data_IF_091438446412
#
_entry.id   IF_091438446412
#
_cell.length_a   1.000
_cell.length_b   1.000
_cell.length_c   1.000
_cell.angle_alpha   90.00
_cell.angle_beta   90.00
_cell.angle_gamma   90.00
#
_symmetry.space_group_name_H-M   'P 1'
#
loop_
_entity.id
_entity.type
_entity.pdbx_description
1 polymer ?
#
# COMPACT_ATOMS: atom_id res chain seq x y z
N UNK A 1 -34.01 -1.69 -34.45
CA UNK A 1 -33.50 -0.56 -33.98
C UNK A 1 -33.59 -0.35 -32.16
N UNK A 2 -33.44 -1.37 -31.25
CA UNK A 2 -33.80 -0.98 -29.96
C UNK A 2 -32.78 -1.54 -28.89
N UNK A 3 -31.05 -1.56 -29.36
CA UNK A 3 -30.42 -2.41 -28.45
C UNK A 3 -29.23 -1.47 -28.13
N UNK A 4 -28.66 -0.37 -28.55
CA UNK A 4 -28.29 0.60 -28.53
C UNK A 4 -28.38 1.03 -27.05
N UNK A 5 -29.74 1.64 -26.13
CA UNK A 5 -29.72 3.03 -25.51
C UNK A 5 -29.55 1.93 -24.13
N UNK A 6 -28.88 0.64 -23.79
CA UNK A 6 -29.25 0.20 -22.37
C UNK A 6 -27.40 0.75 -21.97
N UNK A 7 -26.49 0.00 -23.03
CA UNK A 7 -25.17 0.27 -22.96
C UNK A 7 -24.14 1.50 -22.38
N UNK A 8 -24.96 2.76 -22.80
CA UNK A 8 -24.87 4.08 -23.12
C UNK A 8 -24.38 5.11 -21.58
N UNK A 9 -25.20 4.63 -20.47
CA UNK A 9 -25.20 4.78 -18.81
C UNK A 9 -24.21 4.16 -17.99
N UNK A 10 -23.04 4.50 -18.52
CA UNK A 10 -21.83 4.41 -17.63
C UNK A 10 -21.83 5.86 -16.58
N UNK A 11 -22.59 5.58 -15.38
CA UNK A 11 -22.70 6.59 -14.57
C UNK A 11 -21.66 7.16 -14.09
N UNK A 12 -21.46 8.29 -14.05
CA UNK A 12 -20.22 9.35 -13.53
C UNK A 12 -20.31 8.49 -12.19
N UNK A 13 -21.27 8.62 -11.26
CA UNK A 13 -21.60 8.03 -10.16
C UNK A 13 -20.71 6.60 -9.74
N UNK A 14 -20.59 5.82 -10.88
CA UNK A 14 -20.28 4.20 -10.27
C UNK A 14 -18.36 4.82 -10.68
N UNK A 15 -18.58 5.23 -11.74
CA UNK A 15 -16.75 6.08 -11.74
C UNK A 15 -16.26 6.35 -10.53
N UNK A 16 -16.76 7.40 -10.46
CA UNK A 16 -16.43 8.01 -8.95
C UNK A 16 -16.50 7.22 -7.69
N UNK A 17 -17.18 6.45 -7.60
CA UNK A 17 -17.84 5.10 -6.30
C UNK A 17 -16.57 4.59 -6.59
N UNK A 18 -15.65 4.24 -7.36
CA UNK A 18 -14.52 3.07 -7.56
C UNK A 18 -13.65 3.84 -7.43
N UNK A 19 -13.26 5.27 -7.86
CA UNK A 19 -12.11 5.67 -7.45
C UNK A 19 -11.84 6.28 -6.36
N UNK A 20 -13.25 6.15 -5.48
CA UNK A 20 -13.27 6.29 -3.72
C UNK A 20 -12.89 4.92 -3.28
N UNK A 21 -13.00 3.78 -3.74
CA UNK A 21 -12.78 2.68 -3.05
C UNK A 21 -11.50 2.52 -3.36
N UNK A 22 -10.65 2.20 -4.51
CA UNK A 22 -9.52 2.85 -4.37
C UNK A 22 -8.34 3.41 -3.91
N UNK A 23 -8.96 4.79 -3.43
CA UNK A 23 -8.62 5.65 -2.66
C UNK A 23 -9.04 4.82 -1.17
N UNK A 24 -9.75 4.13 -0.86
CA UNK A 24 -10.16 4.03 0.30
C UNK A 24 -9.08 2.55 0.55
N UNK A 25 -8.74 2.16 -0.04
CA UNK A 25 -7.54 0.62 -0.49
C UNK A 25 -6.23 1.20 0.17
N UNK A 26 -5.83 2.43 -0.84
CA UNK A 26 -4.81 3.13 -0.49
C UNK A 26 -4.93 3.80 0.89
N UNK A 27 -5.49 4.26 1.40
CA UNK A 27 -5.75 5.04 2.44
C UNK A 27 -5.85 3.73 4.08
N UNK A 28 -6.61 2.27 3.99
CA UNK A 28 -5.90 1.69 4.25
C UNK A 28 -4.58 1.03 4.74
N UNK A 29 -3.87 0.65 3.74
CA UNK A 29 -2.36 0.49 3.30
C UNK A 29 -1.60 1.49 3.86
N UNK A 30 -2.19 2.78 3.66
CA UNK A 30 -0.88 3.87 4.57
C UNK A 30 -1.22 3.46 5.68
N UNK A 31 -2.32 2.76 6.22
CA UNK A 31 -2.28 3.24 7.50
C UNK A 31 -1.98 2.03 8.38
N UNK A 32 -2.06 0.77 7.62
CA UNK A 32 -0.68 -0.27 8.02
C UNK A 32 0.93 -0.09 7.92
N UNK A 33 1.02 0.58 6.75
CA UNK A 33 2.60 0.62 6.23
C UNK A 33 3.14 1.70 7.18
N UNK A 34 2.26 2.51 7.63
CA UNK A 34 2.60 3.87 9.08
C UNK A 34 3.12 3.43 10.57
N UNK A 35 2.21 2.16 10.60
CA UNK A 35 2.11 1.35 11.96
C UNK A 35 3.75 0.89 11.78
N UNK A 36 3.32 0.04 11.03
CA UNK A 36 4.79 -0.98 10.48
C UNK A 36 6.46 0.13 10.34
N UNK A 37 6.23 1.50 9.80
CA UNK A 37 7.13 2.33 10.13
C UNK A 37 7.65 2.52 11.61
N UNK A 38 6.63 2.63 12.07
CA UNK A 38 6.36 3.60 13.62
C UNK A 38 7.21 2.47 14.18
N UNK A 39 6.49 0.82 14.53
CA UNK A 39 7.45 -0.05 14.92
C UNK A 39 9.07 -0.41 14.80
N UNK A 40 9.72 0.19 13.28
CA UNK A 40 10.99 0.03 12.79
C UNK A 40 11.71 1.55 13.65
N UNK A 41 11.21 2.20 13.53
CA UNK A 41 11.59 3.42 13.93
C UNK A 41 11.64 3.55 15.36
N UNK A 42 10.05 3.60 16.08
CA UNK A 42 9.99 3.88 17.61
C UNK A 42 10.57 2.64 18.76
N UNK A 43 10.68 1.19 18.26
CA UNK A 43 11.61 -0.01 18.93
C UNK A 43 12.39 -0.46 18.46
N UNK A 44 13.12 0.16 17.42
CA UNK A 44 14.62 -0.06 16.99
C UNK A 44 14.75 -2.08 16.54
N UNK A 45 13.40 -2.55 16.66
CA UNK A 45 13.62 -4.07 15.67
C UNK A 45 13.81 -3.41 14.28
N UNK A 46 14.91 -4.75 14.17
CA UNK A 46 15.45 -5.03 12.87
C UNK A 46 14.38 -5.37 11.93
N UNK A 47 14.22 -5.67 10.73
CA UNK A 47 13.24 -6.51 10.00
C UNK A 47 13.69 -7.67 9.60
N UNK A 48 13.51 -8.66 9.71
CA UNK A 48 14.09 -10.13 9.94
C UNK A 48 13.31 -10.19 8.16
N UNK A 49 14.34 -10.88 7.52
CA UNK A 49 14.18 -11.47 5.97
C UNK A 49 12.76 -11.68 5.78
N UNK A 50 12.48 -11.97 6.32
CA UNK A 50 10.79 -12.98 6.21
C UNK A 50 9.59 -11.26 6.09
N UNK A 51 10.08 -10.25 7.06
CA UNK A 51 9.06 -9.49 7.18
C UNK A 51 9.23 -8.12 6.48
N UNK A 52 10.98 -8.43 5.54
CA UNK A 52 10.83 -7.33 4.14
C UNK A 52 10.35 -8.18 2.61
N UNK A 53 10.30 -9.09 3.01
CA UNK A 53 9.18 -9.94 1.83
C UNK A 53 7.66 -9.77 2.27
N UNK A 54 7.35 -9.09 3.31
CA UNK A 54 5.76 -9.11 3.51
C UNK A 54 6.13 -7.35 3.01
N UNK A 55 6.50 -6.56 3.78
CA UNK A 55 6.75 -5.58 3.70
C UNK A 55 6.97 -5.01 2.23
N UNK A 56 7.71 -4.91 0.93
CA UNK A 56 7.95 -5.27 -0.26
C UNK A 56 6.39 -6.11 -0.98
N UNK A 57 5.79 -7.20 -0.29
CA UNK A 57 4.87 -7.53 -0.74
C UNK A 57 3.31 -6.56 -0.68
N UNK A 58 3.15 -5.58 0.40
CA UNK A 58 2.32 -4.32 0.69
C UNK A 58 2.53 -3.46 0.17
N UNK A 59 3.68 -3.13 -0.67
CA UNK A 59 3.70 -1.67 -1.55
C UNK A 59 3.51 -2.81 -3.21
N UNK A 60 3.72 -3.42 -3.44
CA UNK A 60 3.23 -4.28 -4.83
C UNK A 60 1.68 -4.60 -4.34
N UNK A 61 0.88 -4.45 -3.43
CA UNK A 61 -0.42 -4.36 -3.13
C UNK A 61 -0.75 -3.48 -3.45
N UNK A 62 0.07 -2.32 -3.20
CA UNK A 62 -0.69 -0.85 -3.18
C UNK A 62 -0.55 -0.43 -4.57
N UNK A 63 0.27 -0.84 -5.81
CA UNK A 63 0.34 -0.37 -7.09
C UNK A 63 -0.71 -0.68 -8.00
N UNK A 64 -1.33 -1.49 -7.86
CA UNK A 64 -2.54 -1.38 -8.94
C UNK A 64 -3.86 -0.68 -8.56
N UNK A 65 -3.75 -0.29 -7.20
CA UNK A 65 -5.31 0.60 -6.79
C UNK A 65 -4.00 2.05 -7.04
N UNK A 66 -3.10 2.46 -7.21
CA UNK A 66 -2.54 3.16 -7.40
C UNK A 66 -2.19 3.88 -9.10
N UNK A 67 -2.24 2.65 -9.97
CA UNK A 67 -2.30 2.60 -11.37
C UNK A 67 -3.76 2.69 -12.01
N UNK A 68 -4.52 2.42 -11.25
CA UNK A 68 -6.13 2.72 -11.24
C UNK A 68 -6.64 4.34 -10.87
N UNK A 69 -6.12 4.91 -10.08
CA UNK A 69 -6.54 6.21 -10.12
C UNK A 69 -5.69 7.10 -10.83
N UNK A 70 -3.87 6.72 -11.62
CA UNK A 70 -3.47 7.57 -12.10
C UNK A 70 -3.57 7.25 -13.78
N UNK A 71 -3.64 5.94 -14.31
CA UNK A 71 -4.23 5.82 -15.29
C UNK A 71 -5.28 5.32 -15.86
N UNK A 72 -6.12 5.11 -15.13
CA UNK A 72 -7.85 4.62 -15.51
C UNK A 72 -7.83 3.22 -14.83
N UNK A 73 -8.99 2.83 -14.72
CA UNK A 73 -9.33 1.55 -14.04
C UNK A 73 -9.42 0.53 -15.60
N UNK A 74 -8.50 -0.54 -14.57
CA UNK A 74 -8.00 -1.42 -15.87
C UNK A 74 -7.87 -2.97 -14.91
N UNK A 75 -8.34 -3.98 -15.48
CA UNK A 75 -8.74 -5.68 -14.35
C UNK A 75 -6.78 -5.60 -14.21
N UNK A 76 -6.09 -5.36 -15.52
CA UNK A 76 -4.52 -5.51 -15.23
C UNK A 76 -4.08 -5.30 -14.26
N UNK A 77 -4.51 -4.08 -14.01
CA UNK A 77 -3.71 -3.53 -12.49
C UNK A 77 -4.01 -4.17 -10.93
N UNK A 78 -5.23 -4.03 -10.88
CA UNK A 78 -5.85 -5.67 -9.57
C UNK A 78 -5.29 -6.80 -10.12
N UNK A 79 -4.99 -7.74 -10.90
CA UNK A 79 -4.42 -8.17 -11.50
C UNK A 79 -2.80 -8.51 -10.44
N UNK A 80 -2.04 -7.62 -10.90
CA UNK A 80 -0.72 -7.11 -10.42
C UNK A 80 -0.36 -6.93 -8.80
N UNK A 81 -1.73 -6.40 -8.48
CA UNK A 81 -2.23 -6.45 -6.65
C UNK A 81 -2.51 -7.62 -6.20
N UNK A 82 -3.61 -8.61 -7.00
CA UNK A 82 -3.44 -10.27 -6.33
C UNK A 82 -2.27 -10.81 -6.43
N UNK A 83 -1.58 -10.73 -7.51
CA UNK A 83 -0.22 -11.44 -7.69
C UNK A 83 0.77 -11.11 -6.28
N UNK A 84 1.07 -9.96 -6.06
CA UNK A 84 2.51 -9.42 -4.97
C UNK A 84 1.20 -9.67 -3.73
N UNK A 85 0.16 -9.66 -3.20
CA UNK A 85 -0.44 -9.78 -2.28
C UNK A 85 -0.64 -11.81 -1.60
N UNK A 86 -0.87 -12.61 -2.92
CA UNK A 86 -0.27 -13.85 -3.01
C UNK A 86 1.22 -14.04 -2.54
N UNK A 87 1.79 -13.50 -3.06
CA UNK A 87 3.41 -13.72 -2.44
C UNK A 87 3.59 -13.26 -0.66
N UNK A 88 2.98 -12.05 -0.73
CA UNK A 88 2.98 -11.84 0.58
C UNK A 88 2.28 -12.34 1.60
N UNK A 89 1.16 -13.15 1.65
CA UNK A 89 0.43 -13.97 2.03
C UNK A 89 1.05 -15.18 2.30
N UNK A 90 1.68 -15.81 1.07
CA UNK A 90 2.31 -16.91 1.58
C UNK A 90 3.90 -16.59 2.24
N UNK A 91 4.16 -15.53 2.45
CA UNK A 91 5.53 -15.44 3.24
C UNK A 91 4.78 -15.26 4.82
N UNK A 92 3.67 -14.56 5.03
CA UNK A 92 3.10 -14.58 6.09
C UNK A 92 2.30 -15.85 6.79
N UNK A 93 2.23 -16.84 5.83
CA UNK A 93 1.89 -17.88 5.96
C UNK A 93 3.19 -19.01 6.89
N UNK A 94 3.94 -18.95 6.48
CA UNK A 94 5.57 -19.59 6.23
C UNK A 94 6.30 -19.11 7.33
N UNK A 95 6.03 -17.79 7.89
CA UNK A 95 6.02 -17.27 9.22
C UNK A 95 4.79 -17.67 10.22
N UNK A 96 3.97 -18.22 9.99
CA UNK A 96 2.73 -18.36 11.20
C UNK A 96 3.15 -19.85 11.91
N UNK A 97 3.39 -21.10 10.31
CA UNK A 97 4.26 -22.01 10.68
C UNK A 97 5.11 -21.90 10.98
N UNK A 98 6.08 -21.69 10.97
CA UNK A 98 7.30 -22.06 11.54
C UNK A 98 7.27 -21.51 13.20
N UNK A 99 6.42 -20.63 13.86
CA UNK A 99 6.18 -20.14 15.17
C UNK A 99 5.29 -21.35 15.38
N UNK A 100 4.12 -21.80 14.71
CA UNK A 100 3.66 -22.73 15.42
C UNK A 100 4.53 -24.16 15.71
N UNK A 101 5.20 -24.70 14.83
CA UNK A 101 6.38 -25.17 14.51
C UNK A 101 7.78 -25.44 15.58
N UNK A 102 7.51 -24.14 16.64
CA UNK A 102 8.77 -24.13 17.99
C UNK A 102 7.78 -22.99 18.89
N UNK A 103 7.09 -24.28 19.95
CA UNK A 103 6.50 -23.65 20.99
C UNK A 103 6.94 -23.20 21.78
N UNK A 104 8.37 -23.11 22.20
CA UNK A 104 9.10 -23.05 22.96
C UNK A 104 9.45 -21.36 22.79
N UNK A 105 9.17 -20.75 21.40
CA UNK A 105 9.49 -19.29 21.09
C UNK A 105 8.21 -18.23 21.70
N UNK A 106 8.49 -17.34 22.20
CA UNK A 106 7.52 -16.49 22.56
C UNK A 106 6.85 -15.94 22.19
N UNK A 107 7.26 -15.68 20.53
CA UNK A 107 7.04 -14.66 19.36
C UNK A 107 7.75 -13.82 19.52
N UNK A 108 8.07 -13.38 17.50
CA UNK A 108 9.26 -12.30 17.54
C UNK A 108 7.75 -10.88 16.85
N UNK A 109 8.37 -9.91 17.80
CA UNK A 109 7.21 -8.69 17.64
C UNK A 109 6.14 -8.71 18.58
N UNK A 110 5.63 -7.22 18.45
CA UNK A 110 4.96 -6.89 19.42
C UNK A 110 3.62 -7.31 19.23
N UNK A 111 2.70 -7.79 20.41
CA UNK A 111 1.47 -8.46 20.21
C UNK A 111 0.56 -7.28 20.08
N UNK A 112 -0.39 -7.28 18.77
CA UNK A 112 -0.94 -5.78 18.54
C UNK A 112 -2.98 -6.97 19.10
N UNK A 113 -3.57 -6.03 19.89
CA UNK A 113 -4.92 -7.02 20.04
C UNK A 113 -5.06 -8.44 20.04
N UNK A 114 -4.10 -9.09 20.70
CA UNK A 114 -3.64 -9.80 21.03
C UNK A 114 -2.94 -10.98 19.76
N UNK A 115 -3.02 -10.71 18.94
CA UNK A 115 -1.63 -11.31 17.23
C UNK A 115 -1.06 -10.64 17.11
N UNK A 116 -0.23 -11.46 16.61
CA UNK A 116 1.37 -10.73 16.09
C UNK A 116 1.47 -10.29 15.07
N UNK A 117 2.69 -9.16 14.37
CA UNK A 117 2.20 -8.16 12.66
C UNK A 117 2.11 -9.34 12.20
N UNK A 118 2.61 -10.69 12.04
CA UNK A 118 2.91 -11.32 10.75
C UNK A 118 1.28 -12.22 10.52
N UNK A 119 0.45 -12.40 11.10
CA UNK A 119 -1.09 -12.12 11.61
C UNK A 119 -1.86 -11.34 10.94
N UNK A 120 -1.51 -10.04 11.43
CA UNK A 120 -2.12 -8.87 10.73
C UNK A 120 -1.80 -8.41 9.55
N UNK A 121 0.07 -9.13 9.15
CA UNK A 121 0.13 -8.49 7.53
C UNK A 121 -0.53 -10.57 6.81
N UNK A 122 -1.05 -11.17 7.03
CA UNK A 122 -1.53 -12.32 6.45
C UNK A 122 -2.87 -11.89 5.75
N UNK A 123 -3.87 -11.03 7.50
CA UNK A 123 -5.48 -10.30 7.71
C UNK A 123 -5.50 -9.12 5.96
N UNK A 124 -4.47 -8.29 6.34
CA UNK A 124 -3.71 -7.46 5.11
C UNK A 124 -3.81 -8.64 3.64
N UNK A 125 -2.95 -8.82 3.44
CA UNK A 125 -3.16 -9.70 2.60
C UNK A 125 -4.14 -10.26 1.62
N UNK A 126 -5.12 -11.29 2.50
CA UNK A 126 -6.02 -12.20 2.56
C UNK A 126 -7.19 -10.60 1.82
N UNK A 127 -7.71 -9.54 3.05
CA UNK A 127 -8.61 -9.13 2.72
C UNK A 127 -8.49 -8.05 1.47
N UNK A 128 -7.13 -7.71 1.09
CA UNK A 128 -6.37 -6.99 -0.03
C UNK A 128 -7.01 -8.14 -1.60
N UNK A 129 -6.75 -8.92 -1.66
CA UNK A 129 -7.19 -10.29 -2.64
C UNK A 129 -8.65 -10.05 -2.73
N UNK A 130 -9.41 -10.48 -1.49
CA UNK A 130 -10.71 -10.56 -1.84
C UNK A 130 -11.73 -9.46 -2.26
N UNK A 131 -10.76 -8.09 -1.61
CA UNK A 131 -10.89 -6.82 -1.38
C UNK A 131 -11.12 -6.58 -3.19
N UNK A 132 -10.42 -6.52 -3.96
CA UNK A 132 -9.54 -6.94 -5.03
C UNK A 132 -10.57 -7.60 -6.05
N UNK A 133 -10.42 -9.12 -5.81
CA UNK A 133 -11.64 -9.82 -6.10
C UNK A 133 -12.58 -9.43 -6.42
N UNK A 134 -13.41 -8.71 -5.39
CA UNK A 134 -15.08 -8.20 -5.54
C UNK A 134 -14.89 -7.11 -6.65
N UNK A 135 -13.74 -6.22 -6.59
CA UNK A 135 -14.05 -5.19 -7.01
C UNK A 135 -13.95 -5.21 -8.95
N UNK A 136 -13.51 -6.41 -9.29
CA UNK A 136 -13.40 -7.23 -10.78
C UNK A 136 -14.41 -7.48 -11.38
N UNK A 137 -15.68 -7.92 -10.41
CA UNK A 137 -16.79 -8.41 -10.55
C UNK A 137 -17.21 -7.40 -11.11
N UNK A 138 -16.97 -6.02 -10.74
CA UNK A 138 -17.85 -4.41 -11.62
C UNK A 138 -17.26 -4.13 -13.35
N UNK A 139 -17.56 -4.58 -13.60
CA UNK A 139 -17.44 -4.49 -14.96
C UNK A 139 -17.70 -2.95 -15.55
N UNK A 140 -18.57 -2.43 -14.90
CA UNK A 140 -19.24 -0.91 -15.85
C UNK A 140 -18.02 0.06 -15.60
N UNK A 141 -17.06 -0.53 -14.57
CA UNK A 141 -16.17 0.68 -14.39
C UNK A 141 -14.97 0.53 -15.36
N UNK A 142 -15.33 -0.37 -16.25
CA UNK A 142 -13.83 -0.67 -17.29
C UNK A 142 -14.02 -0.16 -18.47
N UNK A 143 -15.59 -0.38 -19.20
CA UNK A 143 -16.20 0.19 -19.93
C UNK A 143 -16.49 1.46 -19.84
N UNK A 144 -16.50 2.40 -19.07
CA UNK A 144 -16.17 4.18 -18.47
C UNK A 144 -15.29 4.36 -19.29
N UNK A 145 -14.32 4.43 -19.82
CA UNK A 145 -13.17 5.15 -20.47
C UNK A 145 -12.52 5.83 -19.57
N UNK A 146 -12.19 5.84 -18.38
CA UNK A 146 -11.91 6.55 -17.15
C UNK A 146 -10.41 6.61 -17.62
N UNK A 147 -10.04 7.71 -17.53
CA UNK A 147 -8.22 8.36 -18.22
C UNK A 147 -7.84 9.04 -16.60
N UNK A 148 -8.55 8.67 -15.36
CA UNK A 148 -7.62 8.64 -14.24
C UNK A 148 -8.10 10.19 -13.49
N UNK A 149 -7.63 10.25 -12.41
CA UNK A 149 -7.85 11.46 -11.55
C UNK A 149 -6.87 12.44 -11.70
N UNK A 150 -5.51 12.26 -12.46
CA UNK A 150 -4.35 13.07 -12.61
C UNK A 150 -5.22 14.28 -13.54
N UNK A 151 -6.11 14.17 -14.50
CA UNK A 151 -7.10 15.10 -15.50
C UNK A 151 -7.69 16.05 -15.02
N UNK A 152 -8.61 15.67 -14.09
CA UNK A 152 -9.40 15.88 -12.79
C UNK A 152 -8.86 17.34 -11.91
N UNK A 153 -9.06 18.21 -11.76
CA UNK A 153 -9.14 19.28 -10.60
C UNK A 153 -9.97 19.13 -9.24
N UNK A 154 -9.44 18.23 -8.55
CA UNK A 154 -10.17 18.32 -7.17
C UNK A 154 -9.30 17.58 -6.06
N UNK A 155 -9.78 17.83 -4.89
CA UNK A 155 -9.43 17.19 -3.77
C UNK A 155 -8.83 15.56 -3.80
N UNK A 156 -9.80 15.07 -4.34
CA UNK A 156 -9.40 13.62 -5.07
C UNK A 156 -8.32 13.55 -5.29
N UNK A 157 -7.54 14.67 -6.71
CA UNK A 157 -6.11 14.35 -7.12
C UNK A 157 -4.90 14.90 -5.54
N UNK A 158 -5.80 15.68 -4.81
CA UNK A 158 -4.58 16.40 -3.93
C UNK A 158 -4.19 15.15 -3.01
N UNK A 159 -5.62 14.28 -2.75
CA UNK A 159 -5.25 13.07 -1.53
C UNK A 159 -4.39 11.51 -2.18
N UNK A 160 -4.77 11.98 -3.23
CA UNK A 160 -3.99 10.01 -4.35
C UNK A 160 -2.58 10.78 -4.55
N UNK A 161 -2.15 11.98 -4.97
CA UNK A 161 -0.87 12.08 -4.74
C UNK A 161 0.11 11.88 -4.16
N UNK A 162 -0.77 12.92 -2.53
CA UNK A 162 -0.23 12.93 -1.42
C UNK A 162 -0.49 11.32 -0.82
N UNK A 163 -1.03 10.11 -1.26
CA UNK A 163 -0.75 8.81 -0.29
C UNK A 163 0.17 8.50 -1.27
N UNK A 164 0.20 8.39 -2.51
CA UNK A 164 1.21 7.57 -3.43
C UNK A 164 2.63 8.34 -3.16
N UNK A 165 2.64 9.96 -2.69
CA UNK A 165 4.30 10.14 -2.31
C UNK A 165 4.38 9.35 -1.07
N UNK A 166 3.56 9.80 -0.09
CA UNK A 166 3.80 9.50 1.67
C UNK A 166 4.59 7.31 1.12
N UNK A 167 3.67 6.63 0.21
CA UNK A 167 3.86 5.20 -0.23
C UNK A 167 5.28 5.25 -0.40
N UNK A 168 5.78 6.08 -1.40
CA UNK A 168 7.12 5.94 -2.29
C UNK A 168 8.25 6.41 -1.36
N UNK A 169 7.81 7.33 -0.26
CA UNK A 169 8.78 7.69 0.56
C UNK A 169 8.95 6.72 1.97
N UNK A 170 8.04 6.27 2.31
CA UNK A 170 8.11 4.67 2.68
C UNK A 170 8.97 3.59 2.55
N UNK A 171 8.45 3.21 1.13
CA UNK A 171 9.28 2.60 0.29
C UNK A 171 10.83 2.64 0.28
N UNK A 172 11.56 4.25 -0.42
CA UNK A 172 12.59 4.23 0.08
C UNK A 172 13.20 4.47 1.02
N UNK A 173 12.58 4.81 2.00
CA UNK A 173 12.83 4.90 3.54
C UNK A 173 13.56 3.38 4.11
N UNK A 174 12.45 2.38 3.53
CA UNK A 174 13.10 1.29 3.56
C UNK A 174 14.12 0.50 2.79
N UNK A 175 14.00 0.95 1.69
CA UNK A 175 15.22 0.40 0.83
C UNK A 175 16.63 1.38 1.56
N UNK A 176 16.64 2.43 1.95
CA UNK A 176 17.64 3.25 2.61
C UNK A 176 17.75 2.65 4.08
N UNK A 177 17.66 2.12 4.56
CA UNK A 177 17.84 1.36 6.11
C UNK A 177 18.46 -0.20 5.67
N UNK A 178 17.51 -0.97 4.88
CA UNK A 178 18.10 -2.15 4.51
C UNK A 178 19.16 -2.56 3.96
N UNK A 179 20.03 -1.09 3.00
CA UNK A 179 20.86 -0.99 2.21
C UNK A 179 22.84 -1.32 2.90
N UNK A 180 22.16 -0.85 4.54
CA UNK A 180 23.28 -0.67 5.52
C UNK A 180 23.53 -1.95 6.36
N UNK A 181 22.50 -2.53 6.09
CA UNK A 181 22.25 -3.72 7.31
C UNK A 181 22.33 -5.23 6.68
N UNK A 182 21.80 -5.35 5.38
CA UNK A 182 22.02 -6.51 4.21
C UNK A 182 22.65 -6.58 3.18
N UNK A 183 23.29 -5.34 3.05
CA UNK A 183 23.89 -5.08 1.49
C UNK A 183 23.02 -5.56 0.08
N UNK A 184 24.16 -6.39 -0.53
CA UNK A 184 23.15 -6.43 -1.73
C UNK A 184 23.18 -8.01 -1.72
N UNK A 185 23.05 -9.23 -0.43
CA UNK A 185 22.58 -9.94 -0.19
C UNK A 185 22.08 -10.29 0.70
N UNK A 186 21.23 -11.50 1.10
CA UNK A 186 20.68 -12.34 1.78
C UNK A 186 21.08 -11.44 3.90
N UNK A 187 19.61 -11.10 4.21
CA UNK A 187 19.79 -10.58 5.52
C UNK A 187 20.28 -11.31 6.25
N UNK A 188 21.10 -10.93 7.85
CA UNK A 188 21.34 -12.09 8.11
C UNK A 188 20.13 -12.29 9.08
N UNK A 189 20.05 -13.71 9.73
CA UNK A 189 19.09 -14.32 10.31
C UNK A 189 19.10 -13.89 12.34
N UNK A 190 19.79 -13.51 12.38
CA UNK A 190 19.86 -12.60 13.51
C UNK A 190 20.03 -11.27 13.44
N UNK A 191 19.03 -10.86 14.74
CA UNK A 191 18.94 -9.13 14.37
C UNK A 191 20.27 -8.35 15.07
N UNK A 192 21.42 -7.82 14.11
CA UNK A 192 22.10 -6.47 14.79
C UNK A 192 20.89 -5.62 15.50
N UNK A 193 21.29 -5.01 16.48
CA UNK A 193 20.62 -3.77 17.03
C UNK A 193 20.95 -2.71 16.47
N UNK A 194 19.57 -1.97 15.12
CA UNK A 194 19.99 -1.04 14.59
C UNK A 194 19.53 -0.32 16.20
N UNK A 195 20.40 1.41 15.86
CA UNK A 195 19.81 2.66 16.55
C UNK A 195 19.08 2.90 15.81
N UNK A 196 18.16 3.07 16.65
CA UNK A 196 16.33 3.10 16.69
C UNK A 196 17.10 4.34 17.38
N UNK A 197 15.97 5.54 16.34
CA UNK A 197 16.16 7.03 16.81
C UNK A 197 15.30 7.46 18.32
N UNK A 198 14.88 6.58 18.26
CA UNK A 198 14.31 6.87 20.01
C UNK A 198 12.37 6.69 19.61
N UNK A 199 11.20 6.73 20.82
CA UNK A 199 9.98 6.94 20.05
C UNK A 199 9.77 8.17 19.94
N UNK A 200 10.24 9.74 20.32
CA UNK A 200 10.19 11.09 19.97
C UNK A 200 10.95 10.78 18.52
N UNK A 201 11.82 10.09 18.36
CA UNK A 201 12.60 10.69 16.84
C UNK A 201 11.94 9.87 15.71
N UNK A 202 11.23 8.41 16.19
CA UNK A 202 10.23 7.97 14.76
C UNK A 202 8.86 8.75 14.89
N UNK A 203 8.62 9.42 16.19
CA UNK A 203 7.43 10.33 16.04
C UNK A 203 7.46 11.14 15.02
N UNK A 204 8.43 12.00 15.39
CA UNK A 204 8.97 13.36 14.79
C UNK A 204 9.27 12.82 12.98
N UNK A 205 9.66 11.37 12.83
CA UNK A 205 9.89 11.51 11.20
C UNK A 205 8.34 10.96 10.47
N UNK A 206 7.86 9.94 11.47
CA UNK A 206 6.28 9.78 11.03
C UNK A 206 5.57 11.18 10.49
N UNK A 207 5.83 12.33 11.48
CA UNK A 207 5.06 13.57 11.13
C UNK A 207 5.49 14.53 9.97
N UNK A 208 7.23 14.29 9.83
CA UNK A 208 7.69 14.71 8.90
C UNK A 208 7.03 13.90 7.42
N UNK A 209 7.16 13.24 7.42
CA UNK A 209 6.90 12.12 5.93
C UNK A 209 5.34 12.67 5.77
N UNK A 210 4.86 12.81 6.40
CA UNK A 210 3.28 12.87 6.38
C UNK A 210 3.07 14.47 5.95
N UNK A 211 3.64 15.54 6.46
CA UNK A 211 3.70 16.65 6.02
C UNK A 211 4.53 16.86 4.38
N UNK A 212 5.71 16.68 4.57
CA UNK A 212 6.33 16.51 3.20
C UNK A 212 5.58 15.72 2.40
N UNK A 213 4.40 14.39 2.25
CA UNK A 213 3.66 13.72 1.36
C UNK A 213 2.63 15.02 0.87
N UNK A 214 1.88 15.15 2.24
CA UNK A 214 0.77 16.44 1.82
C UNK A 214 1.34 17.69 0.98
N UNK A 215 2.33 18.34 1.71
CA UNK A 215 3.14 19.38 0.96
C UNK A 215 3.50 19.23 -0.85
N UNK A 216 4.00 18.17 -1.60
CA UNK A 216 4.08 17.83 -2.26
C UNK A 216 2.74 17.47 -3.17
N UNK A 217 2.26 16.35 -2.48
CA UNK A 217 0.48 17.19 -2.71
C UNK A 217 0.26 18.04 -3.19
N UNK A 218 0.35 18.85 -2.44
CA UNK A 218 -0.08 20.52 -2.54
C UNK A 218 0.50 21.29 -4.10
N UNK A 219 1.58 21.27 -3.99
CA UNK A 219 2.51 21.65 -4.59
C UNK A 219 2.55 20.98 -5.92
N UNK A 220 2.17 19.84 -6.48
CA UNK A 220 2.05 18.98 -7.37
C UNK A 220 0.41 19.15 -8.47
N UNK A 221 -0.18 19.32 -7.16
CA UNK A 221 -1.80 19.49 -7.34
C UNK A 221 -1.76 21.03 -8.22
N UNK A 222 -1.20 21.97 -7.82
CA UNK A 222 -1.16 23.56 -7.89
C UNK A 222 -0.24 23.42 -9.36
N UNK A 223 1.02 22.83 -9.45
CA UNK A 223 1.90 22.83 -11.14
C UNK A 223 1.13 22.60 -11.80
N UNK A 224 0.40 21.01 -11.82
CA UNK A 224 -0.11 20.56 -12.76
C UNK A 224 -0.99 21.32 -13.66
N UNK A 225 -1.25 21.95 -14.84
CA UNK A 225 -2.26 22.31 -15.42
C UNK A 225 -3.10 20.62 -15.51
N UNK A 226 -4.16 21.13 -15.24
CA UNK A 226 -5.59 20.39 -15.65
C UNK A 226 -5.24 19.96 -17.51
N UNK A 227 -5.18 19.15 -17.81
CA UNK A 227 -5.36 18.49 -19.26
C UNK A 227 -6.50 18.97 -20.07
N UNK A 228 -6.97 20.39 -20.03
CA UNK A 228 -8.40 20.51 -20.81
C UNK A 228 -7.96 21.20 -21.53
N UNK A 229 -7.36 20.70 -22.90
CA UNK A 229 -7.53 21.40 -24.35
C UNK A 229 -6.43 21.04 -25.24
N UNK A 230 -6.56 19.28 -25.41
CA UNK A 230 -6.63 19.33 -26.79
C UNK A 230 -7.86 18.05 -26.92
#
# INVERSE_FOLDING_TARGET
MSVTRHFARVNIRDVFIMRLLNLAALLGLLVVLGVLLWFEFAMGEMPCALFLIQRSAMFGLAVGPMMNLLWGMRPSHYGVSILAACVGAAGSVCQILLHIANPDDPGHGPVVFGFHLYTWAFITFATGIVGCAILLLFKGQFEAGDTGVLRERGWLRLFTIAIITWITLNLAMLGIGVLPDCGLGMCPTDPATSVGIGTVGGCLMFLAIILASFATGAVLNRRMKSVSSQ
#
